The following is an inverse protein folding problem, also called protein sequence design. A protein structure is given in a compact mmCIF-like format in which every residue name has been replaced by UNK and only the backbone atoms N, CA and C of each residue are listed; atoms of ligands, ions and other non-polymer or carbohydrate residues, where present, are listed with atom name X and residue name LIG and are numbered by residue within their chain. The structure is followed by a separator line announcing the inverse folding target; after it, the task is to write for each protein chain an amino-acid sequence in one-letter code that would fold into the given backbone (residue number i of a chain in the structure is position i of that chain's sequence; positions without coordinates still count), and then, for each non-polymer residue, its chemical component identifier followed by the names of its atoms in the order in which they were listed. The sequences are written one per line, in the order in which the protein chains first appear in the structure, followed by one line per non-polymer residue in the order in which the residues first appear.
data_IF_287907404040
#
_entry.id   IF_287907404040
#
_cell.length_a   1.000
_cell.length_b   1.000
_cell.length_c   1.000
_cell.angle_alpha   90.00
_cell.angle_beta   90.00
_cell.angle_gamma   90.00
#
_symmetry.space_group_name_H-M   'P 1'
#
loop_
_entity.id
_entity.type
_entity.pdbx_description
1 polymer ?
#
# COMPACT_ATOMS: atom_id res chain seq x y z
N UNK A 1 2.32 -12.43 -27.10
CA UNK A 1 2.97 -11.98 -25.94
C UNK A 1 2.53 -10.99 -25.18
N UNK A 2 1.24 -10.36 -25.06
CA UNK A 2 0.51 -9.02 -24.62
C UNK A 2 -0.37 -9.68 -23.63
N UNK A 3 -0.17 -11.08 -23.07
CA UNK A 3 -1.63 -11.66 -22.26
C UNK A 3 -0.76 -12.54 -21.37
N UNK A 4 -0.10 -12.57 -20.98
CA UNK A 4 0.65 -12.84 -19.50
C UNK A 4 0.80 -12.09 -18.42
N UNK A 5 0.13 -12.74 -17.05
CA UNK A 5 0.12 -11.68 -16.11
C UNK A 5 1.27 -11.01 -16.09
N UNK A 6 1.88 -10.11 -15.68
CA UNK A 6 3.08 -9.24 -14.81
C UNK A 6 3.69 -9.67 -13.67
N UNK A 7 2.89 -10.24 -12.71
CA UNK A 7 3.25 -11.35 -11.58
C UNK A 7 2.92 -12.19 -11.78
N UNK A 8 3.45 -13.49 -11.08
CA UNK A 8 2.80 -14.65 -10.86
C UNK A 8 1.53 -14.26 -9.38
N UNK A 9 0.19 -15.04 -10.32
CA UNK A 9 -1.03 -14.92 -9.71
C UNK A 9 -0.99 -15.81 -8.49
N UNK A 10 -1.46 -15.24 -7.42
CA UNK A 10 -1.98 -15.18 -5.82
C UNK A 10 -3.55 -15.51 -6.09
N UNK A 11 -3.52 -16.73 -6.19
CA UNK A 11 -5.16 -17.95 -5.56
C UNK A 11 -5.06 -18.21 -4.84
N UNK A 12 -4.25 -18.82 -4.15
CA UNK A 12 -4.48 -19.63 -3.33
C UNK A 12 -3.95 -18.75 -1.32
N UNK A 13 -4.43 -19.03 -0.70
CA UNK A 13 -4.43 -18.57 0.59
C UNK A 13 -4.17 -19.34 1.72
N UNK A 14 -4.24 -20.62 1.82
CA UNK A 14 -4.24 -21.65 2.46
C UNK A 14 -2.68 -21.94 2.92
N UNK A 15 -2.63 -21.16 4.13
CA UNK A 15 -1.28 -21.39 4.90
C UNK A 15 -0.10 -20.67 3.93
N UNK A 16 -0.30 -19.31 3.04
CA UNK A 16 0.30 -18.63 2.71
C UNK A 16 0.82 -18.03 3.78
N UNK A 17 2.44 -17.61 4.23
CA UNK A 17 2.81 -16.48 5.25
C UNK A 17 2.47 -14.65 4.51
N UNK A 18 1.78 -14.55 5.22
CA UNK A 18 1.39 -12.82 4.35
C UNK A 18 2.24 -11.77 5.98
N UNK A 19 2.51 -11.04 5.74
CA UNK A 19 3.24 -9.89 6.43
C UNK A 19 2.37 -8.34 6.08
N UNK A 20 1.24 -7.88 6.80
CA UNK A 20 1.12 -7.08 6.61
C UNK A 20 1.05 -5.73 7.82
N UNK A 21 1.88 -4.74 6.99
CA UNK A 21 2.69 -3.65 7.55
C UNK A 21 1.40 -2.54 7.71
N UNK A 22 0.71 -1.98 8.85
CA UNK A 22 0.15 -0.97 8.65
C UNK A 22 -1.52 -1.66 8.87
N UNK A 23 -1.98 -2.59 9.66
CA UNK A 23 -3.05 -3.74 9.64
C UNK A 23 -3.74 -3.09 10.08
N UNK A 24 -3.82 -2.30 11.68
CA UNK A 24 -4.94 -1.88 12.47
C UNK A 24 -5.96 -1.11 12.44
N UNK A 25 -6.08 -0.46 11.09
CA UNK A 25 -7.56 0.18 10.55
C UNK A 25 -7.28 0.17 9.20
N UNK A 26 -8.81 0.34 8.56
CA UNK A 26 -9.08 0.90 6.98
C UNK A 26 -8.61 -0.30 5.98
N UNK A 27 -7.86 0.34 5.00
CA UNK A 27 -7.71 -1.12 4.37
C UNK A 27 -7.30 -2.24 4.53
N UNK A 28 -6.10 -1.71 5.83
CA UNK A 28 -5.23 -3.02 6.36
C UNK A 28 -6.76 -3.67 6.98
N UNK A 29 -6.87 -3.37 7.90
CA UNK A 29 -7.77 -4.39 8.53
C UNK A 29 -8.81 -4.98 8.08
N UNK A 30 -9.60 -4.85 7.00
CA UNK A 30 -10.02 -5.09 5.96
C UNK A 30 -9.64 -6.48 5.38
N UNK A 31 -8.34 -6.02 4.99
CA UNK A 31 -7.58 -6.89 4.16
C UNK A 31 -6.89 -8.23 4.88
N UNK A 32 -6.41 -7.95 6.13
CA UNK A 32 -6.39 -8.59 7.17
C UNK A 32 -7.97 -9.74 7.60
N UNK A 33 -8.70 -9.26 7.86
CA UNK A 33 -9.80 -10.16 8.21
C UNK A 33 -10.18 -11.10 6.61
N UNK A 34 -9.89 -10.33 5.45
CA UNK A 34 -10.04 -10.98 4.24
C UNK A 34 -9.37 -12.12 4.21
N UNK A 35 -7.83 -12.21 4.50
CA UNK A 35 -6.61 -13.45 4.14
C UNK A 35 -7.56 -14.13 5.52
N UNK A 36 -7.47 -13.64 6.54
CA UNK A 36 -7.87 -14.67 7.83
C UNK A 36 -8.85 -15.27 7.64
N UNK A 37 -9.91 -15.05 6.35
CA UNK A 37 -10.78 -16.22 6.53
C UNK A 37 -10.63 -17.05 4.91
N UNK A 38 -9.51 -16.79 4.07
CA UNK A 38 -9.10 -17.81 3.06
C UNK A 38 -7.95 -19.13 3.84
N UNK A 39 -7.77 -19.11 5.34
CA UNK A 39 -6.45 -19.69 5.48
C UNK A 39 -5.18 -19.20 5.63
N UNK A 40 -5.01 -17.79 5.54
CA UNK A 40 -3.64 -17.44 5.31
C UNK A 40 -2.88 -16.97 6.83
N UNK A 41 -1.74 -17.37 6.63
CA UNK A 41 -0.68 -17.49 8.01
C UNK A 41 -0.72 -15.60 8.23
N UNK A 42 -0.80 -14.90 9.71
CA UNK A 42 -0.72 -13.54 9.26
C UNK A 42 0.15 -13.32 10.42
N UNK A 43 1.05 -11.92 9.88
CA UNK A 43 1.36 -11.14 10.71
C UNK A 43 1.30 -9.95 10.82
N UNK A 44 0.99 -9.05 11.72
CA UNK A 44 0.07 -8.04 11.42
C UNK A 44 0.87 -6.83 12.51
N UNK A 45 1.39 -6.00 11.59
CA UNK A 45 1.89 -4.81 12.44
C UNK A 45 1.72 -3.53 12.21
N UNK A 46 1.02 -2.42 13.26
CA UNK A 46 1.28 -1.28 13.33
C UNK A 46 1.93 -0.74 14.45
N UNK A 47 1.75 0.60 14.69
CA UNK A 47 2.22 1.29 15.43
C UNK A 47 1.23 1.32 17.28
N UNK A 48 0.07 1.27 16.77
CA UNK A 48 -1.26 0.54 18.20
C UNK A 48 -1.27 -0.57 18.62
N UNK A 49 -0.39 -1.24 19.68
CA UNK A 49 -1.06 -2.27 20.19
C UNK A 49 -2.43 -2.83 20.53
N UNK A 50 -2.94 -2.01 20.76
CA UNK A 50 -4.13 -1.67 21.57
C UNK A 50 -5.34 -1.84 19.98
N UNK A 51 -4.96 -1.55 19.05
CA UNK A 51 -6.22 -1.34 17.69
C UNK A 51 -5.56 -2.64 16.63
N UNK A 52 -4.20 -3.51 17.13
CA UNK A 52 -3.83 -4.91 16.41
C UNK A 52 -4.71 -5.58 17.34
N UNK A 53 -4.40 -5.36 18.69
CA UNK A 53 -5.01 -6.52 19.58
C UNK A 53 -7.09 -6.19 19.19
N UNK A 54 -7.56 -5.60 18.81
CA UNK A 54 -8.67 -5.26 18.30
C UNK A 54 -9.07 -6.16 17.06
N UNK A 55 -7.52 -6.85 16.42
CA UNK A 55 -8.11 -7.46 15.23
C UNK A 55 -8.32 -9.28 15.87
N UNK A 56 -7.57 -9.57 17.10
CA UNK A 56 -7.35 -10.82 17.58
C UNK A 56 -8.84 -11.83 17.02
N UNK A 57 -9.87 -11.09 17.32
CA UNK A 57 -11.45 -11.76 17.11
C UNK A 57 -10.95 -12.80 15.84
N UNK A 58 -11.75 -11.50 15.04
CA UNK A 58 -11.22 -11.52 13.18
C UNK A 58 -10.19 -12.22 12.75
N UNK A 59 -8.98 -12.37 13.70
CA UNK A 59 -7.60 -13.27 13.12
C UNK A 59 -7.10 -13.71 13.93
N UNK A 60 -7.36 -14.81 14.65
CA UNK A 60 -7.23 -15.17 16.20
C UNK A 60 -5.60 -15.99 16.45
N UNK A 61 -5.63 -16.63 14.71
CA UNK A 61 -4.05 -17.38 14.93
C UNK A 61 -2.98 -16.00 14.17
N UNK A 62 -2.91 -15.18 14.03
CA UNK A 62 -2.65 -14.02 13.16
C UNK A 62 -0.97 -13.32 14.55
N UNK A 63 0.11 -13.70 14.26
CA UNK A 63 1.33 -12.77 14.78
C UNK A 63 1.27 -11.28 14.87
N UNK A 64 0.83 -10.95 15.88
CA UNK A 64 0.78 -9.41 16.42
C UNK A 64 2.62 -9.07 16.34
N UNK A 65 2.80 -8.22 15.91
CA UNK A 65 3.69 -7.20 15.68
C UNK A 65 3.59 -6.07 16.11
N UNK A 66 3.78 -5.09 17.03
CA UNK A 66 3.83 -4.12 16.98
C UNK A 66 5.22 -3.25 16.76
N UNK A 67 5.12 -2.20 15.89
CA UNK A 67 6.13 -1.46 15.47
C UNK A 67 5.50 -0.43 15.02
N UNK A 68 6.80 0.85 15.11
CA UNK A 68 6.83 1.62 14.03
C UNK A 68 7.72 1.43 12.71
N UNK A 69 6.93 1.52 11.59
CA UNK A 69 7.49 1.61 10.03
C UNK A 69 8.45 2.08 10.08
N UNK A 70 9.19 3.61 10.68
CA UNK A 70 10.05 4.53 10.64
C UNK A 70 11.26 4.18 11.48
N UNK A 71 11.35 3.11 12.35
CA UNK A 71 12.23 2.51 12.64
C UNK A 71 12.65 1.40 12.08
N UNK A 72 13.48 1.21 11.53
CA UNK A 72 14.25 0.01 10.75
C UNK A 72 14.71 -1.09 11.43
N UNK A 73 15.08 -0.91 13.18
CA UNK A 73 15.21 -1.76 13.74
C UNK A 73 14.26 -2.61 14.34
N UNK A 74 13.25 -1.99 14.32
CA UNK A 74 12.29 -2.66 14.65
C UNK A 74 11.22 -3.53 13.76
N UNK A 75 11.88 -2.59 12.51
CA UNK A 75 11.16 -3.42 11.09
C UNK A 75 12.47 -5.11 10.84
N UNK A 76 13.41 -4.71 10.91
CA UNK A 76 14.23 -5.80 10.89
C UNK A 76 14.06 -6.74 12.36
N UNK A 77 13.99 -6.82 13.62
CA UNK A 77 13.52 -7.48 14.30
C UNK A 77 12.24 -8.42 14.15
N UNK A 78 11.27 -7.77 13.76
CA UNK A 78 10.36 -8.24 13.47
C UNK A 78 10.11 -9.40 12.16
N UNK A 79 11.27 -8.70 11.15
CA UNK A 79 11.28 -9.67 10.23
C UNK A 79 12.56 -11.17 10.40
N UNK A 80 13.31 -11.02 11.84
CA UNK A 80 14.35 -11.88 11.82
C UNK A 80 12.86 -12.82 12.97
N UNK A 81 12.31 -12.48 13.54
CA UNK A 81 10.79 -13.76 14.57
C UNK A 81 10.27 -13.87 12.99
N UNK A 82 9.88 -13.51 12.17
CA UNK A 82 8.82 -14.31 11.08
C UNK A 82 9.72 -15.25 10.38
N UNK A 83 11.41 -14.91 10.02
CA UNK A 83 11.95 -16.20 9.71
C UNK A 83 12.41 -17.34 10.45
N UNK A 84 12.42 -16.77 12.04
CA UNK A 84 12.59 -18.05 12.96
C UNK A 84 11.35 -18.53 12.85
N UNK A 85 9.94 -18.20 12.92
CA UNK A 85 8.55 -18.62 13.10
C UNK A 85 8.38 -19.48 11.56
N UNK A 86 8.57 -19.15 10.59
CA UNK A 86 7.87 -19.34 9.44
C UNK A 86 8.83 -20.18 8.27
N UNK A 87 10.01 -19.64 8.27
CA UNK A 87 10.74 -19.68 7.69
C UNK A 87 11.29 -19.07 6.38
N UNK A 88 10.11 -17.67 6.32
CA UNK A 88 10.31 -16.95 5.27
C UNK A 88 8.77 -16.42 5.02
N UNK A 89 8.67 -15.71 4.43
CA UNK A 89 7.21 -14.91 3.83
C UNK A 89 7.09 -14.80 2.92
N UNK A 90 5.81 -15.00 2.03
CA UNK A 90 5.67 -15.33 0.96
C UNK A 90 4.80 -14.36 0.52
N UNK A 91 4.10 -12.75 0.92
CA UNK A 91 3.80 -11.88 0.75
C UNK A 91 4.10 -10.92 1.81
N UNK A 92 4.55 -9.44 1.16
CA UNK A 92 5.07 -8.13 2.38
C UNK A 92 3.95 -7.24 2.07
N UNK A 93 3.00 -6.50 2.81
CA UNK A 93 1.82 -5.70 2.37
C UNK A 93 2.52 -4.33 2.73
N UNK A 94 3.21 -3.50 2.54
CA UNK A 94 3.30 -2.13 3.27
C UNK A 94 2.30 -1.16 2.63
N UNK A 95 1.02 -0.82 3.63
CA UNK A 95 0.20 -0.70 3.97
C UNK A 95 0.35 0.66 4.67
N UNK A 96 0.76 0.82 5.84
CA UNK A 96 0.90 1.80 6.57
C UNK A 96 1.45 3.30 5.75
N UNK A 97 0.40 3.93 6.06
CA UNK A 97 0.79 5.22 5.88
C UNK A 97 -0.05 6.48 6.61
N UNK A 98 -0.07 7.43 6.41
CA UNK A 98 0.07 8.98 6.78
C UNK A 98 -0.49 10.24 5.93
N UNK A 99 -1.49 10.84 6.02
CA UNK A 99 -2.44 12.57 5.42
C UNK A 99 -2.34 13.56 6.22
N UNK A 100 -1.80 14.10 5.41
CA UNK A 100 -2.07 15.25 6.44
C UNK A 100 -2.24 16.80 5.07
N UNK A 101 -3.74 17.12 4.52
CA UNK A 101 -3.96 17.52 3.93
C UNK A 101 -3.32 19.39 3.63
N UNK A 102 -2.33 19.41 3.07
CA UNK A 102 -1.98 20.62 2.85
C UNK A 102 -1.69 21.54 1.93
N UNK A 103 -2.24 22.55 1.94
CA UNK A 103 -1.86 24.17 0.65
C UNK A 103 -0.37 24.04 0.71
N UNK A 104 0.45 24.68 -0.59
CA UNK A 104 1.45 25.01 -0.46
C UNK A 104 1.94 25.73 0.72
N UNK A 105 1.45 26.94 0.77
CA UNK A 105 1.38 28.08 2.10
C UNK A 105 1.52 27.55 3.49
N UNK A 106 1.32 26.32 3.84
CA UNK A 106 1.12 25.82 4.64
C UNK A 106 1.93 24.74 5.40
N UNK A 107 3.04 24.64 4.26
CA UNK A 107 4.53 24.01 4.45
C UNK A 107 5.28 23.68 5.64
N UNK A 108 5.02 22.50 5.97
CA UNK A 108 6.32 22.97 7.38
C UNK A 108 7.36 21.72 7.20
N UNK A 109 8.57 21.76 7.53
CA UNK A 109 9.87 20.90 7.50
C UNK A 109 9.23 19.64 8.34
N UNK A 110 8.64 19.84 9.07
CA UNK A 110 8.50 18.59 10.27
C UNK A 110 7.05 17.66 9.35
N UNK A 111 6.35 18.05 8.62
CA UNK A 111 5.28 17.45 8.20
C UNK A 111 5.53 16.47 6.97
N UNK A 112 6.54 17.74 6.21
CA UNK A 112 7.51 17.39 4.76
C UNK A 112 8.60 15.43 5.61
N UNK A 113 9.20 15.55 6.55
CA UNK A 113 9.86 14.75 7.07
C UNK A 113 9.10 13.06 7.60
N UNK A 114 7.51 14.06 7.99
CA UNK A 114 6.34 12.56 8.65
C UNK A 114 6.41 12.16 7.61
N UNK A 115 5.75 12.77 6.58
CA UNK A 115 4.91 12.29 5.65
C UNK A 115 6.02 11.53 4.61
N UNK A 116 7.49 11.80 4.33
CA UNK A 116 8.37 11.24 3.73
C UNK A 116 8.84 9.78 4.66
N UNK A 117 8.88 10.01 5.70
CA UNK A 117 9.74 8.82 6.57
C UNK A 117 8.05 7.60 6.26
N UNK A 118 7.19 7.48 6.92
CA UNK A 118 6.35 6.76 7.07
C UNK A 118 5.94 6.35 5.80
N UNK A 119 5.66 7.27 4.42
CA UNK A 119 4.95 6.84 3.29
C UNK A 119 5.60 6.45 2.41
N UNK A 120 7.35 6.72 1.97
CA UNK A 120 8.42 6.17 1.25
C UNK A 120 9.47 6.08 2.01
N UNK A 121 10.03 6.19 2.95
CA UNK A 121 11.31 5.38 3.48
C UNK A 121 11.36 4.57 4.46
N UNK A 122 10.32 4.74 5.31
CA UNK A 122 9.83 3.30 5.54
C UNK A 122 9.29 2.05 5.16
N UNK A 123 8.61 2.27 3.99
CA UNK A 123 8.64 1.17 3.24
C UNK A 123 9.86 1.25 2.04
N UNK A 124 10.66 1.79 1.79
CA UNK A 124 11.75 1.31 1.10
C UNK A 124 13.00 0.50 2.28
N UNK A 125 12.58 1.05 3.51
CA UNK A 125 13.69 0.47 4.39
C UNK A 125 13.17 -1.02 4.72
N UNK A 126 11.87 -1.16 4.54
CA UNK A 126 11.01 -2.64 4.85
C UNK A 126 11.39 -3.78 3.65
N UNK A 127 11.42 -2.67 2.76
CA UNK A 127 11.64 -3.81 1.32
C UNK A 127 12.95 -4.24 1.91
N UNK A 128 14.32 -3.22 1.88
CA UNK A 128 15.94 -3.61 2.29
C UNK A 128 15.61 -4.64 2.74
N UNK A 129 15.15 -4.65 4.03
CA UNK A 129 14.86 -5.59 4.58
C UNK A 129 14.76 -6.98 4.94
N UNK A 130 13.63 -7.20 3.88
CA UNK A 130 13.02 -8.63 3.87
C UNK A 130 13.53 -9.18 2.15
N UNK A 131 13.91 -8.26 1.36
CA UNK A 131 14.11 -8.55 0.14
C UNK A 131 15.87 -9.73 0.02
N UNK A 132 16.91 -9.89 0.75
CA UNK A 132 17.85 -10.85 0.43
C UNK A 132 17.31 -12.21 0.55
N UNK A 133 16.32 -12.05 2.02
CA UNK A 133 15.82 -13.62 2.22
C UNK A 133 14.51 -13.87 1.03
N UNK A 134 14.30 -13.10 0.15
CA UNK A 134 12.96 -13.51 -0.83
C UNK A 134 14.47 -13.64 -2.31
N UNK A 135 14.96 -12.99 -2.24
CA UNK A 135 16.22 -13.34 -3.49
C UNK A 135 16.92 -14.64 -3.33
N UNK A 136 17.13 -15.32 -2.05
CA UNK A 136 18.33 -16.21 -1.65
C UNK A 136 17.37 -17.51 -1.92
N UNK A 137 15.59 -17.38 -1.89
CA UNK A 137 14.73 -18.20 -2.03
C UNK A 137 14.65 -18.47 -3.68
N UNK A 138 14.59 -17.28 -4.62
CA UNK A 138 14.11 -17.14 -5.76
C UNK A 138 12.73 -17.09 -5.78
N UNK A 139 11.84 -16.51 -4.81
CA UNK A 139 10.32 -16.49 -4.84
C UNK A 139 9.55 -15.46 -3.31
N UNK A 140 9.32 -14.95 -3.98
CA UNK A 140 8.11 -13.83 -2.89
C UNK A 140 7.36 -12.99 -3.45
N UNK A 141 6.85 -12.10 -2.69
CA UNK A 141 5.99 -10.95 -3.45
C UNK A 141 5.84 -9.99 -2.53
N UNK A 142 6.07 -8.45 -3.02
CA UNK A 142 5.85 -7.08 -2.47
C UNK A 142 4.96 -6.29 -2.85
N UNK A 143 4.30 -5.97 -1.84
CA UNK A 143 3.32 -4.87 -2.36
C UNK A 143 3.47 -3.37 -1.59
N UNK A 144 2.87 -2.60 -2.58
CA UNK A 144 3.61 -1.22 -2.40
C UNK A 144 1.76 -0.47 -1.85
N UNK A 145 1.48 -0.06 -0.82
CA UNK A 145 0.12 1.06 -0.79
C UNK A 145 0.42 2.30 -1.02
N UNK A 146 0.29 3.00 -2.77
CA UNK A 146 0.29 3.81 -3.38
C UNK A 146 -0.84 4.87 -2.95
N UNK A 147 -1.55 5.68 -4.51
CA UNK A 147 -2.85 6.26 -3.63
C UNK A 147 -2.67 6.82 -5.82
N UNK A 148 -3.81 7.14 -6.13
CA UNK A 148 -4.37 7.77 -7.00
C UNK A 148 -3.98 9.26 -7.08
N UNK A 149 -3.35 10.08 -5.71
CA UNK A 149 -2.83 10.98 -5.63
C UNK A 149 -1.10 10.93 -5.79
N UNK A 150 -0.37 9.98 -6.65
CA UNK A 150 0.47 9.70 -7.31
C UNK A 150 0.21 10.00 -8.47
N UNK A 151 -0.50 9.62 -9.03
CA UNK A 151 -0.49 9.69 -10.37
C UNK A 151 -0.23 10.94 -11.52
N UNK A 152 -0.62 12.41 -10.71
CA UNK A 152 -0.34 13.91 -10.95
C UNK A 152 -0.68 14.53 -10.15
N UNK A 153 0.08 15.69 -9.90
CA UNK A 153 -0.29 16.59 -8.49
C UNK A 153 -2.17 16.74 -8.24
N UNK A 154 -2.40 16.81 -7.22
CA UNK A 154 -3.54 17.39 -6.73
C UNK A 154 -3.52 18.48 -5.42
N UNK A 155 -4.82 19.32 -5.58
CA UNK A 155 -4.76 20.60 -4.43
C UNK A 155 -4.47 19.34 -3.13
N UNK A 156 -3.68 20.19 -2.30
CA UNK A 156 -4.10 20.09 -0.72
C UNK A 156 -2.93 18.54 -0.39
N UNK A 157 -2.17 17.38 -1.91
CA UNK A 157 -1.88 16.43 -1.44
C UNK A 157 -0.49 17.05 -1.90
N UNK A 158 0.26 18.26 -1.26
CA UNK A 158 1.52 18.58 -1.75
C UNK A 158 2.55 17.42 -1.28
N UNK A 159 2.67 17.00 0.04
CA UNK A 159 3.60 16.19 0.44
C UNK A 159 2.85 14.89 0.63
N UNK A 160 1.70 14.75 0.30
CA UNK A 160 1.37 13.25 0.67
C UNK A 160 1.12 12.29 -1.20
N UNK A 161 0.83 13.38 -1.98
CA UNK A 161 1.18 12.94 -3.54
C UNK A 161 1.87 12.94 -4.14
N UNK A 162 3.22 13.66 -3.28
CA UNK A 162 4.59 13.34 -3.79
C UNK A 162 5.32 12.29 -3.30
N UNK A 163 5.01 12.28 -2.24
CA UNK A 163 5.14 10.49 -1.34
C UNK A 163 4.75 9.55 -2.12
N UNK A 164 3.40 9.33 -2.24
CA UNK A 164 2.68 7.92 -3.32
C UNK A 164 3.80 8.10 -5.17
N UNK A 165 3.56 9.33 -5.77
CA UNK A 165 4.40 9.27 -6.80
C UNK A 165 5.91 8.53 -6.75
N UNK A 166 6.62 9.23 -5.87
CA UNK A 166 7.85 8.21 -5.36
C UNK A 166 8.11 6.62 -5.48
N UNK A 167 6.77 6.30 -4.20
CA UNK A 167 6.62 5.05 -3.72
C UNK A 167 6.59 4.14 -5.33
N UNK A 168 5.29 4.94 -6.03
CA UNK A 168 4.59 4.33 -7.30
C UNK A 168 6.03 3.98 -8.14
N UNK A 169 7.07 4.84 -8.95
CA UNK A 169 8.20 5.05 -9.42
C UNK A 169 9.27 3.58 -8.86
N UNK A 170 9.93 3.81 -7.70
CA UNK A 170 9.90 2.78 -6.66
C UNK A 170 9.37 1.19 -6.75
N UNK A 171 8.14 1.40 -6.90
CA UNK A 171 8.00 -0.43 -7.18
C UNK A 171 7.95 -0.55 -8.72
N UNK A 172 7.49 0.53 -9.76
CA UNK A 172 8.31 0.52 -11.42
C UNK A 172 9.62 -0.14 -11.24
N UNK A 173 10.70 0.46 -10.72
CA UNK A 173 12.07 -0.01 -11.03
C UNK A 173 12.25 -0.96 -10.18
N UNK A 174 11.65 -1.50 -8.62
CA UNK A 174 11.34 -2.88 -8.34
C UNK A 174 11.37 -4.63 -9.22
N UNK A 175 9.90 -4.00 -9.87
CA UNK A 175 9.49 -4.51 -10.53
C UNK A 175 10.46 -5.20 -11.85
N UNK A 176 11.20 -3.90 -12.03
CA UNK A 176 12.15 -4.26 -13.46
C UNK A 176 13.05 -5.50 -13.04
N UNK A 177 14.07 -5.07 -11.88
CA UNK A 177 14.56 -5.60 -11.26
C UNK A 177 14.43 -6.97 -11.28
N UNK A 178 13.09 -7.32 -10.03
CA UNK A 178 13.09 -8.19 -9.21
C UNK A 178 11.79 -9.59 -10.36
N UNK A 179 11.26 -9.16 -11.06
CA UNK A 179 10.59 -10.15 -11.75
C UNK A 179 11.31 -11.19 -12.19
N UNK A 180 12.76 -10.71 -13.49
CA UNK A 180 13.45 -12.27 -13.84
C UNK A 180 14.16 -12.68 -12.25
N UNK A 181 13.88 -12.39 -11.44
CA UNK A 181 14.56 -13.29 -10.04
C UNK A 181 13.48 -14.48 -9.67
N UNK A 182 12.19 -14.28 -9.78
CA UNK A 182 10.98 -14.73 -9.75
C UNK A 182 10.13 -13.95 -8.55
N UNK A 183 10.80 -12.60 -7.96
CA UNK A 183 9.74 -11.95 -7.26
C UNK A 183 9.15 -10.74 -7.82
N UNK A 184 7.43 -11.23 -7.12
CA UNK A 184 6.75 -10.31 -7.82
C UNK A 184 6.71 -9.18 -6.56
N UNK A 185 6.17 -7.86 -7.74
CA UNK A 185 5.86 -6.57 -7.19
C UNK A 185 4.48 -6.17 -7.57
N UNK A 186 3.79 -5.56 -6.55
CA UNK A 186 2.23 -5.05 -6.77
C UNK A 186 2.51 -3.61 -6.29
N UNK A 187 2.08 -2.70 -7.37
CA UNK A 187 1.49 -1.18 -6.66
C UNK A 187 -0.55 -1.15 -6.22
N UNK A 188 -0.53 -0.92 -5.57
CA UNK A 188 -1.70 -0.77 -5.14
C UNK A 188 -2.01 0.88 -4.85
N UNK A 189 -3.17 1.20 -5.87
CA UNK A 189 -3.53 2.49 -5.72
C UNK A 189 -4.78 3.20 -6.11
N UNK A 190 -5.25 2.89 -4.40
CA UNK A 190 -6.56 3.48 -4.16
C UNK A 190 -6.85 4.74 -5.12
N UNK A 191 -8.72 4.79 -5.02
CA UNK A 191 -8.84 6.28 -5.18
C UNK A 191 -9.03 6.16 -3.67
N UNK A 192 -10.83 6.88 -3.28
CA UNK A 192 -11.18 7.24 -2.17
C UNK A 192 -11.78 5.97 -1.21
N UNK A 193 -11.49 5.30 -0.34
CA UNK A 193 -11.75 4.48 0.98
C UNK A 193 -12.18 5.21 1.72
N UNK A 194 -13.66 4.64 2.96
CA UNK A 194 -13.80 4.90 3.97
C UNK A 194 -13.06 4.59 5.08
N UNK A 195 -11.96 5.30 5.53
CA UNK A 195 -11.23 5.21 6.49
C UNK A 195 -10.56 6.09 7.53
N UNK A 196 -10.38 6.18 8.70
CA UNK A 196 -9.97 7.16 9.43
C UNK A 196 -9.27 8.64 9.20
N UNK A 197 -7.65 7.43 7.75
CA UNK A 197 -7.16 8.44 6.63
C UNK A 197 -7.88 9.73 6.04
N UNK A 198 -9.03 8.94 5.17
CA UNK A 198 -9.94 9.33 4.20
C UNK A 198 -11.01 10.23 4.91
N UNK A 199 -11.25 10.12 6.81
CA UNK A 199 -12.08 11.01 7.15
C UNK A 199 -11.68 12.59 8.06
N UNK A 200 -10.29 12.98 7.28
CA UNK A 200 -10.00 13.73 7.34
C UNK A 200 -10.25 15.07 6.12
N UNK A 201 -10.87 14.34 5.38
CA UNK A 201 -10.94 15.53 3.83
C UNK A 201 -12.71 15.86 4.33
N UNK A 202 -12.47 17.67 4.18
CA UNK A 202 -13.75 18.14 4.13
C UNK A 202 -15.09 18.36 2.59
N UNK A 203 -14.23 17.57 1.60
CA UNK A 203 -15.03 17.63 0.03
C UNK A 203 -15.53 16.24 -0.01
N UNK A 204 -16.56 16.58 -0.93
CA UNK A 204 -17.09 15.43 -1.71
C UNK A 204 -16.14 14.37 -2.22
N UNK A 205 -16.62 13.10 -1.49
CA UNK A 205 -15.31 12.14 -2.24
C UNK A 205 -15.98 11.26 -3.64
N UNK A 206 -15.46 11.60 -4.58
CA UNK A 206 -15.65 10.70 -5.55
C UNK A 206 -15.99 9.11 -5.48
N UNK A 207 -16.77 8.73 -5.61
CA UNK A 207 -16.86 6.91 -5.61
C UNK A 207 -16.10 6.71 -4.58
N UNK A 208 -16.32 7.23 -3.13
CA UNK A 208 -16.16 6.77 -2.42
C UNK A 208 -16.39 5.19 -1.87
N UNK A 209 -15.72 3.97 -1.58
CA UNK A 209 -15.95 2.64 -1.71
C UNK A 209 -15.61 2.33 -0.01
N UNK A 210 -16.12 1.19 0.63
CA UNK A 210 -15.67 0.90 1.98
C UNK A 210 -14.34 -0.20 1.83
N UNK A 211 -13.33 0.08 3.07
CA UNK A 211 -12.42 -0.92 3.06
C UNK A 211 -12.57 -2.19 2.59
N UNK A 212 -13.35 -3.23 2.59
CA UNK A 212 -14.24 -4.22 2.74
C UNK A 212 -13.76 -4.63 0.86
N UNK A 213 -14.32 -3.80 0.58
CA UNK A 213 -14.36 -3.31 -1.12
C UNK A 213 -13.18 -3.09 -1.36
N UNK A 214 -12.21 -2.54 -0.86
CA UNK A 214 -11.30 -1.84 -1.47
C UNK A 214 -10.31 -3.65 -1.07
N UNK A 215 -10.45 -3.79 -0.07
CA UNK A 215 -9.53 -5.28 0.45
C UNK A 215 -10.12 -6.71 -0.72
N UNK A 216 -11.45 -6.20 -1.06
CA UNK A 216 -11.83 -7.40 -2.46
C UNK A 216 -10.90 -7.28 -3.46
N UNK A 217 -11.18 -5.60 -4.10
CA UNK A 217 -10.49 -5.35 -5.04
C UNK A 217 -8.95 -5.95 -4.99
N UNK A 218 -8.46 -6.08 -3.57
CA UNK A 218 -6.83 -5.91 -3.85
C UNK A 218 -6.73 -7.73 -4.24
N UNK A 219 -7.36 -8.54 -3.52
CA UNK A 219 -7.24 -9.79 -3.62
C UNK A 219 -7.83 -9.95 -5.02
N UNK A 220 -8.41 -9.75 -5.58
CA UNK A 220 -9.02 -9.66 -7.35
C UNK A 220 -7.50 -9.46 -7.74
N UNK A 221 -6.51 -8.31 -7.53
CA UNK A 221 -5.96 -8.00 -8.27
C UNK A 221 -4.75 -8.77 -8.34
N UNK A 222 -4.22 -9.46 -6.64
CA UNK A 222 -3.11 -10.57 -6.72
C UNK A 222 -3.91 -11.70 -7.18
N UNK A 223 -4.96 -11.78 -7.07
CA UNK A 223 -5.47 -13.27 -8.25
C UNK A 223 -5.09 -13.38 -9.88
N UNK A 224 -4.96 -11.74 -10.20
CA UNK A 224 -5.10 -11.28 -11.82
C UNK A 224 -3.20 -11.38 -11.58
N UNK A 225 -2.43 -10.91 -10.96
CA UNK A 225 -1.03 -10.89 -10.97
C UNK A 225 -0.65 -9.97 -11.60
N UNK A 226 -1.70 -8.29 -11.58
CA UNK A 226 -1.83 -7.53 -12.16
C UNK A 226 -0.45 -6.77 -11.28
N UNK A 227 0.05 -5.72 -12.27
CA UNK A 227 1.41 -5.10 -11.54
C UNK A 227 0.66 -3.51 -10.96
N UNK A 228 -0.47 -3.12 -11.04
CA UNK A 228 -1.00 -2.20 -10.62
C UNK A 228 -2.68 -2.03 -10.36
N UNK A 229 -2.77 -2.51 -8.76
CA UNK A 229 -3.95 -3.00 -8.55
C UNK A 229 -4.29 -1.53 -8.27
N UNK A 230 -5.98 -1.20 -8.87
CA UNK A 230 -6.51 0.12 -9.02
C UNK A 230 -7.94 0.41 -8.68
N UNK A 231 -8.06 0.89 -7.61
CA UNK A 231 -9.58 0.76 -7.73
C UNK A 231 -10.37 2.07 -6.69
N UNK A 232 -12.07 2.39 -7.02
CA UNK A 232 -12.90 2.19 -7.54
C UNK A 232 -12.70 2.12 -9.11
N UNK A 233 -12.22 1.55 -10.35
CA UNK A 233 -11.96 1.35 -11.25
C UNK A 233 -12.47 2.55 -12.52
N UNK A 234 -14.00 3.41 -12.08
CA UNK A 234 -14.38 4.37 -13.04
C UNK A 234 -13.64 5.33 -12.54
N UNK A 235 -13.83 6.25 -11.16
CA UNK A 235 -12.72 6.82 -10.97
C UNK A 235 -11.23 6.86 -11.74
N UNK A 236 -10.73 5.68 -10.73
CA UNK A 236 -9.29 5.58 -11.35
C UNK A 236 -8.65 5.67 -12.61
N UNK A 237 -9.29 5.01 -13.70
CA UNK A 237 -9.50 5.33 -14.90
C UNK A 237 -9.40 6.78 -15.75
N UNK A 238 -10.34 7.64 -14.92
CA UNK A 238 -10.32 9.04 -15.31
C UNK A 238 -9.00 10.17 -14.52
N UNK A 239 -8.64 9.50 -13.77
CA UNK A 239 -7.30 9.70 -13.07
C UNK A 239 -5.95 9.80 -14.19
N UNK A 240 -6.16 8.34 -14.43
CA UNK A 240 -5.03 7.50 -15.67
C UNK A 240 -5.15 8.35 -16.98
N UNK A 241 -6.35 8.87 -17.47
CA UNK A 241 -6.70 9.79 -18.38
C UNK A 241 -5.68 10.93 -18.15
N UNK A 242 -6.38 11.50 -17.19
CA UNK A 242 -5.65 13.15 -17.03
C UNK A 242 -4.64 13.28 -16.59
N UNK A 243 -3.72 11.89 -16.24
CA UNK A 243 -2.31 12.11 -16.20
C UNK A 243 -1.94 12.07 -17.90
N UNK A 244 -2.32 11.13 -18.58
CA UNK A 244 -1.73 11.88 -20.32
C UNK A 244 -2.05 13.38 -20.72
N UNK A 245 -2.36 14.01 -19.99
CA UNK A 245 -3.32 15.67 -20.48
C UNK A 245 -1.80 16.14 -20.44
N UNK A 246 -1.38 17.52 -21.67
CA UNK A 246 -0.60 18.55 -21.73
C UNK A 246 -1.35 19.27 -20.19
N UNK A 247 0.23 19.48 -19.37
CA UNK A 247 0.05 20.50 -18.21
C UNK A 247 -1.19 21.48 -18.44
N UNK A 248 -0.92 22.01 -19.43
CA UNK A 248 -2.12 23.67 -19.20
C UNK A 248 -3.46 23.34 -19.62
N UNK A 249 -3.65 22.15 -19.89
CA UNK A 249 -5.18 21.51 -19.98
C UNK A 249 -5.40 20.95 -18.58
N UNK A 250 -4.83 20.51 -18.08
CA UNK A 250 -4.57 19.43 -16.90
C UNK A 250 -4.62 20.53 -15.41
N UNK A 251 -3.91 21.70 -15.34
CA UNK A 251 -4.25 22.42 -14.38
C UNK A 251 -5.29 23.35 -14.63
N UNK A 252 -5.88 23.66 -16.14
CA UNK A 252 -7.17 24.07 -16.33
C UNK A 252 -8.02 23.34 -15.93
N UNK A 253 -8.32 22.25 -15.94
CA UNK A 253 -9.74 21.23 -15.65
C UNK A 253 -9.18 20.89 -14.23
N UNK A 254 -7.82 20.92 -13.48
CA UNK A 254 -7.85 21.05 -11.89
C UNK A 254 -8.74 21.74 -11.26
N UNK A 255 -7.91 22.99 -12.02
CA UNK A 255 -8.57 24.43 -10.99
C UNK A 255 -10.08 24.39 -11.14
N UNK A 256 -11.03 23.89 -12.43
CA UNK A 256 -12.15 24.37 -13.01
C UNK A 256 -12.96 23.02 -11.91
N UNK A 257 -12.47 21.61 -11.85
CA UNK A 257 -13.07 20.83 -11.07
C UNK A 257 -12.89 20.75 -9.36
N UNK A 258 -11.65 21.50 -9.00
CA UNK A 258 -11.62 21.74 -7.13
C UNK A 258 -11.87 23.10 -7.22
N UNK A 259 -12.61 23.73 -7.34
CA UNK A 259 -12.89 25.27 -7.51
C UNK A 259 -11.82 26.25 -6.78
N UNK A 260 -10.51 26.11 -7.48
CA UNK A 260 -9.30 26.98 -7.46
C UNK A 260 -9.50 27.68 -8.04
#
# INVERSE_FOLDING_TARGET
MLLRALNTPITDWQGRRVWLIGASTGIGAALACALASRGAKLALSARSSDKLAALADACPEALLLPLDITRREAVAAAHERLLAHWGGIDLVVFNAGTYRPLRAWELDAAAIRETLAVNLIGPMDGVATVLPAMLERGAGAIALVGSVAGYRGLPRAITYGSSKAALIHFAETLYLDLAPRGISVFVINPGFVATPLTAQNDFRMPALISADTAAGEILAGLARGEFEIHFPKRFTRVMKALQCLPRRLYFSLIRKLTGL
#
